data_IF_016982912042
#
_entry.id   IF_016982912042
#
_cell.length_a   1.000
_cell.length_b   1.000
_cell.length_c   1.000
_cell.angle_alpha   90.00
_cell.angle_beta   90.00
_cell.angle_gamma   90.00
#
_symmetry.space_group_name_H-M   'P 1'
#
loop_
_entity.id
_entity.type
_entity.pdbx_description
1 polymer ?
#
# COMPACT_ATOMS: atom_id res chain seq x y z
N UNK A 1 23.05 20.27 5.43
CA UNK A 1 22.67 19.84 4.82
C UNK A 1 21.90 18.37 5.07
N UNK A 2 20.79 18.12 6.26
CA UNK A 2 19.80 17.46 5.89
C UNK A 2 19.47 17.09 4.58
N UNK A 3 18.97 17.97 3.78
CA UNK A 3 18.39 17.78 2.52
C UNK A 3 18.66 16.76 1.42
N UNK A 4 20.17 17.12 1.28
CA UNK A 4 20.52 16.42 0.63
C UNK A 4 20.80 14.76 0.70
N UNK A 5 20.72 14.40 2.41
CA UNK A 5 20.67 13.10 2.30
C UNK A 5 19.34 12.29 2.79
N UNK A 6 18.50 12.87 2.56
CA UNK A 6 17.15 12.17 2.29
C UNK A 6 16.81 12.37 0.45
N UNK A 7 17.27 12.94 -0.35
CA UNK A 7 17.50 12.70 -1.88
C UNK A 7 17.63 11.55 -2.46
N UNK A 8 17.87 10.60 -1.60
CA UNK A 8 17.94 8.81 -1.69
C UNK A 8 17.43 7.88 -0.67
N UNK A 9 16.76 8.18 -0.23
CA UNK A 9 15.96 7.50 0.72
C UNK A 9 14.83 7.59 1.34
N UNK A 10 14.05 6.68 0.46
CA UNK A 10 12.42 6.48 1.26
C UNK A 10 12.24 5.92 2.19
N UNK A 11 11.66 5.97 3.42
CA UNK A 11 10.58 5.66 4.44
C UNK A 11 9.67 5.12 4.10
N UNK A 12 8.73 3.92 4.17
CA UNK A 12 7.57 3.46 4.34
C UNK A 12 7.52 2.62 5.17
N UNK A 13 6.48 3.64 6.47
CA UNK A 13 6.37 3.05 7.54
C UNK A 13 4.46 1.15 7.18
N UNK A 14 5.12 0.33 7.51
CA UNK A 14 4.49 -0.56 7.52
C UNK A 14 3.36 -0.12 9.37
N UNK A 15 2.44 -0.43 8.47
CA UNK A 15 1.21 -0.55 9.62
C UNK A 15 0.02 -1.29 9.52
N UNK A 16 -0.61 -1.27 10.52
CA UNK A 16 -1.43 -2.28 10.82
C UNK A 16 -1.80 -2.68 9.50
N UNK A 17 -2.18 -3.62 8.61
CA UNK A 17 -3.26 -4.21 7.83
C UNK A 17 -3.51 -5.38 8.01
N UNK A 18 -3.67 -6.09 6.55
CA UNK A 18 -3.98 -7.49 6.87
C UNK A 18 -3.15 -9.27 7.53
N UNK A 19 -2.21 -8.60 7.83
CA UNK A 19 -0.71 -9.39 8.54
C UNK A 19 -0.27 -9.96 7.81
N UNK A 20 -0.53 -9.86 5.85
CA UNK A 20 0.57 -10.49 5.44
C UNK A 20 1.94 -10.16 5.05
N UNK A 21 2.46 -10.63 5.58
CA UNK A 21 4.11 -10.61 5.54
C UNK A 21 5.26 -11.02 4.41
N UNK A 22 4.15 -11.28 3.20
CA UNK A 22 5.40 -11.81 2.16
C UNK A 22 6.52 -10.54 1.42
N UNK A 23 5.71 -10.07 0.90
CA UNK A 23 6.72 -8.98 0.81
C UNK A 23 7.81 -8.48 1.93
N UNK A 24 7.81 -8.90 2.94
CA UNK A 24 8.67 -8.21 4.07
C UNK A 24 9.81 -9.77 3.97
N UNK A 25 9.02 -11.28 3.53
CA UNK A 25 9.68 -12.10 3.42
C UNK A 25 10.62 -12.21 2.20
N UNK A 26 10.03 -11.39 1.31
CA UNK A 26 10.83 -11.42 -0.49
C UNK A 26 11.69 -10.65 -0.06
N UNK A 27 11.82 -9.52 0.75
CA UNK A 27 12.82 -8.30 1.04
C UNK A 27 13.96 -8.55 1.53
N UNK A 28 13.40 -9.75 2.61
CA UNK A 28 14.76 -10.66 3.45
C UNK A 28 15.64 -11.15 2.56
N UNK A 29 15.24 -12.16 1.39
CA UNK A 29 15.58 -12.51 0.67
C UNK A 29 16.46 -12.25 -0.51
N UNK A 30 15.88 -10.97 -1.10
CA UNK A 30 16.35 -10.28 -2.41
C UNK A 30 15.77 -8.81 -2.04
N UNK A 31 16.83 -7.99 -1.70
CA UNK A 31 16.19 -6.49 -1.43
C UNK A 31 15.73 -5.47 -2.05
N UNK A 32 15.76 -6.27 -3.59
CA UNK A 32 15.58 -5.10 -4.45
C UNK A 32 13.76 -4.93 -4.19
N UNK A 33 13.25 -3.89 -4.77
CA UNK A 33 12.23 -3.39 -4.41
C UNK A 33 11.67 -2.15 -5.98
N UNK A 34 10.66 -2.12 -6.65
CA UNK A 34 10.71 -1.24 -7.22
C UNK A 34 8.93 -0.77 -6.48
N UNK A 35 8.95 0.82 -6.62
CA UNK A 35 7.55 1.53 -6.31
C UNK A 35 7.09 2.20 -7.71
N UNK A 36 5.78 1.96 -7.78
CA UNK A 36 5.16 2.83 -9.14
C UNK A 36 4.30 4.10 -7.91
N UNK A 37 4.19 5.20 -8.06
CA UNK A 37 3.80 6.22 -7.97
C UNK A 37 2.63 6.93 -8.40
N UNK A 38 1.57 6.51 -8.40
CA UNK A 38 0.39 7.09 -9.42
C UNK A 38 -0.11 8.58 -8.37
N UNK A 39 -0.29 9.31 -9.37
CA UNK A 39 -1.18 10.99 -8.49
C UNK A 39 -2.34 11.12 -8.98
N UNK A 40 -3.61 10.80 -8.25
CA UNK A 40 -4.97 11.33 -8.47
C UNK A 40 -5.01 12.27 -9.72
N UNK A 41 -5.67 11.92 -10.89
CA UNK A 41 -5.68 13.15 -12.08
C UNK A 41 -4.38 13.35 -13.13
N UNK A 42 -3.38 12.46 -12.48
CA UNK A 42 -2.15 12.95 -13.49
C UNK A 42 -1.69 11.46 -14.43
N UNK A 43 -1.43 12.20 -15.70
CA UNK A 43 -1.55 11.06 -16.44
C UNK A 43 -0.05 10.13 -15.93
N UNK A 44 0.95 11.16 -16.17
CA UNK A 44 2.49 10.72 -15.50
C UNK A 44 2.40 9.89 -14.62
N UNK A 45 3.17 8.77 -14.48
CA UNK A 45 3.93 7.95 -12.99
C UNK A 45 5.33 8.42 -12.57
N UNK A 46 5.77 8.10 -11.77
CA UNK A 46 7.16 8.08 -11.17
C UNK A 46 7.15 6.74 -10.59
N UNK A 47 8.11 6.12 -11.24
CA UNK A 47 9.11 4.61 -10.58
C UNK A 47 10.41 5.10 -9.80
N UNK A 48 10.39 4.28 -8.82
CA UNK A 48 11.59 4.18 -8.18
C UNK A 48 11.78 2.51 -7.77
N UNK A 49 13.06 2.90 -7.75
CA UNK A 49 13.99 1.27 -8.14
C UNK A 49 15.03 1.41 -7.05
N UNK A 50 14.87 0.45 -5.97
CA UNK A 50 16.34 0.43 -4.86
C UNK A 50 16.02 -0.49 -4.06
N UNK A 51 17.09 -0.26 -2.75
CA UNK A 51 17.03 -1.49 -2.10
C UNK A 51 16.38 -1.42 -0.97
N UNK A 52 15.60 -2.65 -0.41
CA UNK A 52 15.19 -2.18 0.63
C UNK A 52 15.51 -2.97 2.09
N UNK A 53 15.15 -2.39 3.45
CA UNK A 53 15.79 -3.17 4.36
C UNK A 53 14.64 -2.77 5.63
N UNK A 54 14.49 -3.66 6.23
CA UNK A 54 13.59 -3.59 7.45
C UNK A 54 14.22 -2.72 8.78
N UNK A 55 13.11 -2.01 9.05
CA UNK A 55 13.95 -1.24 10.57
C UNK A 55 12.74 -1.52 11.49
N UNK A 56 13.34 -1.85 12.56
CA UNK A 56 12.54 -1.58 14.12
C UNK A 56 13.06 -0.61 15.28
N UNK A 57 14.04 0.50 14.89
CA UNK A 57 14.04 1.34 16.06
C UNK A 57 13.09 1.71 16.41
N UNK A 58 13.21 1.75 17.63
CA UNK A 58 12.13 2.35 18.70
C UNK A 58 11.84 4.17 18.12
N UNK A 59 13.11 4.81 18.17
CA UNK A 59 12.96 6.56 17.80
C UNK A 59 12.54 6.69 16.64
N UNK A 60 12.73 5.64 15.46
CA UNK A 60 12.24 5.65 13.94
C UNK A 60 11.01 5.20 13.69
N UNK A 61 10.45 4.32 14.99
CA UNK A 61 8.99 3.91 14.64
C UNK A 61 7.95 4.97 15.49
N UNK A 62 8.37 5.66 16.58
CA UNK A 62 7.73 6.76 16.89
C UNK A 62 7.66 8.55 16.63
N UNK A 63 8.60 8.64 15.38
CA UNK A 63 8.71 9.39 14.33
C UNK A 63 7.53 9.25 13.46
N UNK A 64 6.82 7.86 13.01
CA UNK A 64 5.87 7.27 12.39
C UNK A 64 4.38 7.27 12.73
N UNK A 65 4.25 7.36 14.20
CA UNK A 65 3.34 7.50 15.57
C UNK A 65 2.01 8.34 14.41
N UNK A 66 0.99 7.38 14.28
CA UNK A 66 -0.56 8.62 13.71
C UNK A 66 -1.62 7.98 15.08
N UNK A 67 -1.96 8.79 15.67
CA UNK A 67 -2.77 8.89 16.60
C UNK A 67 -2.47 7.92 17.38
N UNK A 68 -1.40 8.36 18.12
CA UNK A 68 -0.89 7.76 19.47
C UNK A 68 -0.16 6.08 18.57
N UNK A 69 -0.53 5.47 17.43
CA UNK A 69 -0.17 4.03 16.99
C UNK A 69 1.24 4.00 16.31
N UNK A 70 2.00 3.19 16.78
CA UNK A 70 3.50 2.82 16.28
C UNK A 70 2.90 2.09 14.83
N UNK A 71 3.75 2.20 13.99
CA UNK A 71 3.56 1.28 13.07
C UNK A 71 4.72 0.08 13.16
N UNK A 72 4.31 -1.06 12.75
CA UNK A 72 5.53 -2.47 13.32
C UNK A 72 6.32 -2.33 12.69
N UNK A 73 7.19 -1.82 11.58
CA UNK A 73 8.30 -1.57 11.02
C UNK A 73 8.09 -0.35 10.29
N UNK A 74 9.56 -0.27 9.74
CA UNK A 74 10.03 0.42 8.54
C UNK A 74 10.35 0.17 7.50
N UNK A 75 10.10 0.51 6.35
CA UNK A 75 10.69 0.11 5.17
C UNK A 75 11.71 1.16 5.29
N UNK A 76 12.90 1.01 4.61
CA UNK A 76 14.18 2.05 4.32
C UNK A 76 14.32 1.77 3.58
N UNK A 77 14.20 2.22 2.18
CA UNK A 77 14.34 2.14 0.92
C UNK A 77 15.51 2.84 0.45
N UNK A 78 16.57 2.51 -0.09
CA UNK A 78 17.78 3.24 -0.54
C UNK A 78 17.78 3.08 -2.16
N UNK A 79 17.79 4.54 -2.95
CA UNK A 79 16.99 4.77 -3.97
C UNK A 79 18.11 4.85 -4.73
N UNK A 80 18.15 3.78 -5.55
CA UNK A 80 18.88 3.50 -7.21
C UNK A 80 18.75 4.40 -8.32
N UNK A 81 17.35 4.37 -8.82
CA UNK A 81 16.83 5.13 -10.21
C UNK A 81 15.54 5.31 -9.73
N UNK A 82 15.09 6.16 -10.48
CA UNK A 82 13.92 7.58 -10.33
C UNK A 82 14.07 7.81 -11.91
N UNK A 83 12.44 7.49 -12.25
CA UNK A 83 12.47 7.72 -13.83
C UNK A 83 10.92 8.04 -13.78
N UNK A 84 10.20 8.72 -14.82
CA UNK A 84 9.26 9.06 -15.47
C UNK A 84 8.66 8.10 -16.12
N UNK A 85 7.12 7.53 -16.30
CA UNK A 85 6.97 6.71 -16.80
C UNK A 85 5.49 7.84 -17.50
N UNK A 86 5.67 7.33 -19.27
CA UNK A 86 4.59 8.64 -20.12
C UNK A 86 3.19 8.18 -19.52
N UNK A 87 2.40 9.10 -19.94
CA UNK A 87 0.82 9.09 -19.50
C UNK A 87 0.14 8.32 -20.31
N UNK A 88 0.72 7.31 -21.68
CA UNK A 88 0.05 6.80 -22.98
C UNK A 88 -0.85 5.42 -21.56
N UNK A 89 -0.82 4.80 -20.58
CA UNK A 89 -1.48 3.71 -20.22
C UNK A 89 -2.55 4.50 -19.35
N UNK A 90 -1.93 5.91 -18.49
CA UNK A 90 -2.98 5.98 -17.74
C UNK A 90 -4.18 6.51 -18.61
N UNK A 91 -4.13 6.95 -20.04
CA UNK A 91 -4.87 7.98 -20.54
C UNK A 91 -5.77 6.83 -21.55
N UNK A 92 -4.81 5.81 -21.74
CA UNK A 92 -5.70 4.77 -22.74
C UNK A 92 -6.49 4.17 -21.68
N UNK A 93 -6.44 3.98 -20.67
CA UNK A 93 -7.36 2.68 -19.73
C UNK A 93 -8.01 3.89 -19.05
N UNK A 94 -8.18 5.32 -19.38
CA UNK A 94 -9.03 6.01 -18.83
C UNK A 94 -9.23 6.06 -17.05
N UNK A 95 -8.11 5.84 -16.31
CA UNK A 95 -8.17 5.84 -15.21
C UNK A 95 -8.29 6.78 -14.16
N UNK A 96 -8.36 7.56 -14.46
CA UNK A 96 -9.19 8.61 -13.71
C UNK A 96 -10.27 9.58 -14.21
N UNK A 97 -10.76 9.24 -15.36
CA UNK A 97 -12.02 9.52 -15.74
C UNK A 97 -13.11 9.41 -14.83
N UNK A 98 -13.59 10.14 -14.29
CA UNK A 98 -14.79 9.70 -13.30
C UNK A 98 -16.32 9.02 -14.30
N UNK A 99 -16.27 9.00 -15.31
CA UNK A 99 -17.65 8.66 -16.01
C UNK A 99 -17.04 7.13 -16.54
N UNK A 100 -15.71 6.21 -15.88
CA UNK A 100 -15.48 5.31 -16.37
C UNK A 100 -15.46 4.23 -14.55
N UNK A 101 -15.66 5.21 -13.47
CA UNK A 101 -15.37 4.89 -12.54
C UNK A 101 -17.29 3.77 -12.20
N UNK A 102 -17.13 2.57 -12.06
CA UNK A 102 -18.52 1.46 -11.74
C UNK A 102 -18.62 1.55 -10.39
N UNK A 103 -19.88 1.23 -10.34
CA UNK A 103 -20.74 1.44 -8.72
C UNK A 103 -19.65 0.41 -8.18
N UNK A 104 -19.79 0.46 -6.67
CA UNK A 104 -18.96 -0.87 -5.81
C UNK A 104 -20.09 -2.06 -6.24
N UNK A 105 -21.13 -1.91 -6.39
CA UNK A 105 -22.43 -2.95 -6.38
C UNK A 105 -22.00 -3.98 -7.52
N UNK A 106 -21.09 -3.42 -8.69
CA UNK A 106 -21.62 -4.16 -9.95
C UNK A 106 -20.40 -5.24 -9.47
N UNK A 107 -19.43 -5.32 -8.62
CA UNK A 107 -18.75 -6.65 -8.16
C UNK A 107 -18.95 -7.67 -6.93
N UNK A 108 -19.03 -8.45 -7.10
CA UNK A 108 -19.03 -8.85 -5.46
C UNK A 108 -18.60 -8.71 -4.35
N UNK A 109 -19.03 -8.38 -3.49
CA UNK A 109 -18.89 -8.02 -2.01
C UNK A 109 -17.30 -8.92 -1.59
N UNK A 110 -16.35 -8.65 -0.55
CA UNK A 110 -15.33 -9.31 -0.49
C UNK A 110 -15.82 -10.47 0.50
N UNK A 111 -16.85 -10.27 1.96
CA UNK A 111 -17.97 -11.00 2.31
C UNK A 111 -18.29 -12.17 1.26
N UNK A 112 -19.50 -11.90 0.11
CA UNK A 112 -19.24 -13.21 -0.78
C UNK A 112 -18.22 -13.61 -1.60
N UNK A 113 -16.90 -13.07 -1.82
CA UNK A 113 -15.96 -13.79 -2.35
C UNK A 113 -15.04 -14.44 -1.25
N UNK A 114 -15.00 -13.99 0.26
CA UNK A 114 -14.94 -14.95 1.02
C UNK A 114 -15.65 -16.22 1.75
N UNK A 115 -16.69 -16.19 1.41
CA UNK A 115 -17.64 -16.85 1.75
C UNK A 115 -17.51 -18.25 0.43
N UNK A 116 -17.71 -17.82 -0.67
CA UNK A 116 -17.17 -18.47 -1.89
C UNK A 116 -15.51 -19.19 -1.82
N UNK A 117 -14.44 -19.09 -1.27
CA UNK A 117 -13.51 -19.37 -1.40
C UNK A 117 -13.26 -20.15 -0.41
N UNK A 118 -14.12 -19.82 1.14
CA UNK A 118 -14.24 -20.76 1.87
C UNK A 118 -15.01 -21.90 2.36
N UNK A 119 -15.62 -22.51 1.45
CA UNK A 119 -16.66 -23.23 1.35
C UNK A 119 -18.35 -23.21 2.29
N UNK A 120 -18.40 -21.64 2.52
CA UNK A 120 -19.46 -21.54 2.95
C UNK A 120 -18.91 -21.15 4.77
N UNK A 121 -17.67 -21.55 4.90
CA UNK A 121 -17.05 -21.55 6.30
C UNK A 121 -17.82 -20.18 7.10
N UNK A 122 -17.27 -19.06 6.22
CA UNK A 122 -17.42 -18.01 6.41
C UNK A 122 -18.50 -17.05 6.14
N UNK A 123 -19.60 -16.72 6.92
CA UNK A 123 -20.48 -15.56 6.87
C UNK A 123 -20.07 -14.41 6.28
N UNK A 124 -20.70 -14.53 4.86
CA UNK A 124 -20.11 -13.18 4.26
C UNK A 124 -21.24 -12.01 4.37
N UNK A 125 -22.32 -12.55 4.53
CA UNK A 125 -23.47 -11.34 5.11
C UNK A 125 -22.99 -10.71 6.31
N UNK A 126 -22.58 -11.33 7.58
CA UNK A 126 -21.88 -10.74 8.68
C UNK A 126 -20.86 -10.26 8.55
N UNK A 127 -19.67 -10.32 7.55
CA UNK A 127 -18.24 -9.92 7.64
C UNK A 127 -18.67 -8.72 6.62
N UNK A 128 -19.44 -7.96 5.69
CA UNK A 128 -19.78 -7.39 5.04
C UNK A 128 -20.18 -6.31 6.38
N UNK A 129 -21.49 -6.65 7.24
CA UNK A 129 -22.07 -5.59 7.77
C UNK A 129 -21.25 -4.94 8.69
N UNK A 130 -19.80 -5.96 9.23
CA UNK A 130 -19.24 -5.46 10.11
C UNK A 130 -17.93 -4.54 9.68
N UNK A 131 -17.74 -4.87 8.71
CA UNK A 131 -16.71 -4.37 7.61
C UNK A 131 -16.22 -2.76 7.92
N UNK A 132 -17.57 -1.85 7.80
CA UNK A 132 -16.94 -0.54 8.35
C UNK A 132 -16.74 -0.33 9.25
N UNK A 133 -17.40 -1.01 10.25
CA UNK A 133 -17.17 -0.36 11.90
C UNK A 133 -15.43 -1.05 12.05
N UNK A 134 -15.14 -2.05 11.55
CA UNK A 134 -13.86 -2.89 11.56
C UNK A 134 -12.80 -1.81 10.86
N UNK A 135 -13.09 -1.48 9.93
CA UNK A 135 -12.40 -0.43 8.87
C UNK A 135 -12.14 1.20 9.55
N UNK A 136 -12.89 1.36 10.57
CA UNK A 136 -12.78 2.55 10.60
C UNK A 136 -12.01 2.21 12.34
N UNK A 137 -12.34 1.21 12.95
CA UNK A 137 -11.07 1.35 14.03
C UNK A 137 -9.46 0.48 14.10
N UNK A 138 -9.82 -0.17 12.38
CA UNK A 138 -8.39 -0.68 12.71
C UNK A 138 -7.32 0.36 11.79
N UNK A 139 -7.65 1.33 10.85
CA UNK A 139 -6.74 2.38 10.39
C UNK A 139 -6.73 3.02 11.45
N UNK A 140 -4.96 3.41 11.44
CA UNK A 140 -4.45 4.62 12.29
C UNK A 140 -5.10 5.77 12.48
#
# INVERSE_FOLDING_TARGET
DVYKRQEKTLLLPDRRGNNRIDSMRNIISDPRVAIIFLIPGIGETVRVNGRASILIDPDLLERFAMDGKLPNTVLKIDVEAVFFQCSRAILRSKLWDVDQQIARTTLPSLGTILRELSGAEIDGEKYDAELPARLKTSMY
#
